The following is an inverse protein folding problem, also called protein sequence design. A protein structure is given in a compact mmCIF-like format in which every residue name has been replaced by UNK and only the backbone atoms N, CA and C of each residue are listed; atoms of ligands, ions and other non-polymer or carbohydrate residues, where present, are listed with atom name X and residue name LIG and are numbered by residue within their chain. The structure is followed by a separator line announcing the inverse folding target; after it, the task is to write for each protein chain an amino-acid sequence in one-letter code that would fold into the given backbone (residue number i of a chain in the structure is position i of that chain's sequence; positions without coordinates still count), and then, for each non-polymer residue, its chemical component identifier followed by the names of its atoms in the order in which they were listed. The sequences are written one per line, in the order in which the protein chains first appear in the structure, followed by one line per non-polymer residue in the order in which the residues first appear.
data_IF_398193005551
#
_entry.id   IF_398193005551
#
_cell.length_a   1.000
_cell.length_b   1.000
_cell.length_c   1.000
_cell.angle_alpha   90.00
_cell.angle_beta   90.00
_cell.angle_gamma   90.00
#
_symmetry.space_group_name_H-M   'P 1'
#
loop_
_entity.id
_entity.type
_entity.pdbx_description
1 polymer ?
#
# COMPACT_ATOMS: atom_id res chain seq x y z
N UNK A 1 -11.32 -11.12 10.07
CA UNK A 1 -10.45 -11.10 8.86
C UNK A 1 -11.53 -11.01 7.96
N UNK A 2 -11.42 -10.46 7.04
CA UNK A 2 -12.06 -10.10 5.45
C UNK A 2 -12.53 -11.24 5.45
N UNK A 3 -14.04 -11.12 4.33
CA UNK A 3 -13.94 -12.39 3.43
C UNK A 3 -13.40 -12.48 2.39
N UNK A 4 -12.91 -13.70 1.67
CA UNK A 4 -11.59 -14.12 1.04
C UNK A 4 -11.70 -13.28 -0.21
N UNK A 5 -13.04 -12.74 -0.83
CA UNK A 5 -13.32 -11.92 -1.78
C UNK A 5 -12.96 -10.64 -1.76
N UNK A 6 -13.26 -9.77 -0.40
CA UNK A 6 -12.56 -8.71 -0.01
C UNK A 6 -11.02 -8.49 -0.05
N UNK A 7 -10.58 -9.84 0.52
CA UNK A 7 -8.81 -9.51 0.76
C UNK A 7 -8.67 -9.50 -0.30
N UNK A 8 -8.90 -10.60 -1.24
CA UNK A 8 -8.75 -10.50 -3.15
C UNK A 8 -8.39 -9.20 -3.56
N UNK A 9 -9.65 -8.37 -3.37
CA UNK A 9 -9.46 -6.79 -4.18
C UNK A 9 -9.32 -5.93 -3.30
N UNK A 10 -8.82 -6.21 -1.84
CA UNK A 10 -8.09 -4.89 -1.16
C UNK A 10 -6.42 -5.65 -1.78
N UNK A 11 -6.33 -6.73 -1.48
CA UNK A 11 -4.55 -6.90 -2.36
C UNK A 11 -4.47 -6.39 -3.81
N UNK A 12 -5.57 -6.48 -4.83
CA UNK A 12 -5.54 -5.77 -6.00
C UNK A 12 -5.06 -4.68 -6.01
N UNK A 13 -6.24 -3.62 -4.86
CA UNK A 13 -6.03 -2.54 -4.72
C UNK A 13 -4.73 -2.15 -4.30
N UNK A 14 -3.87 -2.57 -3.43
CA UNK A 14 -3.07 -2.43 -2.99
C UNK A 14 -1.49 -2.82 -3.72
N UNK A 15 -1.85 -3.84 -4.42
CA UNK A 15 -0.70 -3.69 -5.50
C UNK A 15 -0.57 -2.42 -6.61
N UNK A 16 -1.49 -2.67 -6.88
CA UNK A 16 -1.54 -1.62 -8.22
C UNK A 16 -1.04 0.00 -7.70
N UNK A 17 -1.37 0.31 -6.20
CA UNK A 17 -0.55 2.01 -5.27
C UNK A 17 1.04 1.56 -5.48
N UNK A 18 0.98 0.30 -5.18
CA UNK A 18 2.55 -0.05 -4.44
C UNK A 18 3.52 -0.42 -6.29
N UNK A 19 2.67 -0.96 -7.33
CA UNK A 19 3.37 -0.69 -8.04
C UNK A 19 2.83 -0.24 -9.10
N UNK A 20 3.35 1.13 -9.54
CA UNK A 20 2.65 2.25 -10.06
C UNK A 20 3.32 2.89 -11.32
N UNK A 21 3.89 3.26 -12.74
CA UNK A 21 4.56 3.90 -13.35
C UNK A 21 4.68 5.31 -12.94
N UNK A 22 3.76 6.01 -12.35
CA UNK A 22 3.79 7.15 -12.12
C UNK A 22 5.28 7.60 -11.07
N UNK A 23 5.57 7.28 -10.25
CA UNK A 23 6.65 7.48 -9.48
C UNK A 23 7.62 6.45 -9.15
N UNK A 24 8.92 6.26 -9.49
CA UNK A 24 9.70 5.47 -8.86
C UNK A 24 9.41 4.23 -7.71
N UNK A 25 10.26 3.17 -7.85
CA UNK A 25 9.80 2.42 -6.71
C UNK A 25 10.31 2.96 -5.43
N UNK A 26 11.40 3.22 -5.45
CA UNK A 26 11.73 4.05 -3.89
C UNK A 26 11.13 4.95 -3.51
N UNK A 27 10.55 5.98 -4.45
CA UNK A 27 9.92 7.08 -3.79
C UNK A 27 8.39 6.69 -3.49
N UNK A 28 7.40 5.78 -4.05
CA UNK A 28 6.40 5.14 -3.31
C UNK A 28 6.76 4.33 -2.74
N UNK A 29 7.69 3.50 -1.72
CA UNK A 29 8.53 3.27 -0.64
C UNK A 29 8.28 4.42 0.43
N UNK A 30 8.87 5.31 -0.02
CA UNK A 30 9.06 6.45 1.01
C UNK A 30 7.70 6.73 1.42
N UNK A 31 7.08 6.98 0.26
CA UNK A 31 5.64 7.55 0.72
C UNK A 31 4.61 6.81 1.38
N UNK A 32 4.46 5.44 1.28
CA UNK A 32 4.12 4.43 2.46
C UNK A 32 4.26 5.05 3.80
N UNK A 33 5.74 4.25 3.81
CA UNK A 33 6.50 4.28 4.96
C UNK A 33 6.00 6.03 5.73
N UNK A 34 6.28 7.03 5.24
CA UNK A 34 5.99 7.86 5.57
C UNK A 34 4.72 8.34 6.01
N UNK A 35 3.67 7.86 5.51
CA UNK A 35 1.97 7.44 6.04
C UNK A 35 1.81 6.88 7.30
N UNK A 36 2.28 5.52 7.15
CA UNK A 36 2.75 4.62 8.30
C UNK A 36 3.00 5.48 9.32
N UNK A 37 3.73 6.24 9.56
CA UNK A 37 4.47 6.80 10.61
C UNK A 37 3.69 7.73 10.87
N UNK A 38 3.26 8.53 9.87
CA UNK A 38 2.03 9.85 10.33
C UNK A 38 0.87 9.66 10.69
N UNK A 39 0.56 8.35 10.54
CA UNK A 39 -0.29 7.82 10.95
C UNK A 39 -0.56 7.15 12.65
N UNK A 40 0.87 6.68 12.97
CA UNK A 40 1.11 6.47 14.17
C UNK A 40 0.84 4.66 14.14
N UNK A 41 1.06 4.00 12.78
CA UNK A 41 0.80 2.66 12.38
C UNK A 41 2.47 2.09 12.59
N UNK A 42 3.09 1.48 13.26
CA UNK A 42 4.02 0.53 13.75
C UNK A 42 3.61 -0.69 13.32
N UNK A 43 4.91 -1.49 12.70
CA UNK A 43 4.42 -2.95 12.47
C UNK A 43 4.42 -3.88 13.33
#
# INVERSE_FOLDING_TARGET
MLPEKQQKKYSEFYESARNNTVLDPKTTLLVHLATAMASGCYP
#
